data_IF_222101012201
#
_entry.id   IF_222101012201
#
_cell.length_a   1.000
_cell.length_b   1.000
_cell.length_c   1.000
_cell.angle_alpha   90.00
_cell.angle_beta   90.00
_cell.angle_gamma   90.00
#
_symmetry.space_group_name_H-M   'P 1'
#
loop_
_entity.id
_entity.type
_entity.pdbx_description
1 polymer ?
#
# COMPACT_ATOMS: atom_id res chain seq x y z
N UNK A 1 -4.87 -14.18 -11.98
CA UNK A 1 -4.94 -15.42 -10.78
C UNK A 1 -4.94 -14.67 -9.43
N UNK A 2 -5.87 -14.09 -9.07
CA UNK A 2 -6.31 -13.50 -8.22
C UNK A 2 -6.38 -14.17 -6.51
N UNK A 3 -6.21 -15.63 -6.89
CA UNK A 3 -7.16 -16.33 -5.66
C UNK A 3 -5.55 -16.94 -5.07
N UNK A 4 -4.33 -16.80 -5.84
CA UNK A 4 -3.04 -17.23 -5.12
C UNK A 4 -2.96 -16.23 -3.69
N UNK A 5 -2.62 -14.88 -4.30
CA UNK A 5 -2.49 -14.11 -3.14
C UNK A 5 -3.39 -14.12 -1.98
N UNK A 6 -4.77 -15.10 -1.62
CA UNK A 6 -5.10 -15.04 -0.63
C UNK A 6 -4.63 -15.98 0.69
N UNK A 7 -4.05 -17.18 0.36
CA UNK A 7 -3.61 -17.90 1.33
C UNK A 7 -2.35 -17.82 1.98
N UNK A 8 -1.39 -17.09 1.88
CA UNK A 8 -0.07 -17.16 2.58
C UNK A 8 0.18 -15.32 2.58
N UNK A 9 0.07 -14.80 3.84
CA UNK A 9 0.82 -13.82 4.71
C UNK A 9 -0.69 -11.85 4.45
N UNK A 10 -0.83 -11.57 5.02
CA UNK A 10 -2.02 -10.48 5.56
C UNK A 10 -1.24 -9.49 4.12
N UNK A 11 -2.16 -9.54 3.80
CA UNK A 11 -1.56 -7.97 2.34
C UNK A 11 -3.35 -7.27 2.38
N UNK A 12 -2.53 -6.40 2.19
CA UNK A 12 -4.02 -4.63 1.92
C UNK A 12 -4.26 -4.62 0.51
N UNK A 13 -5.82 -4.57 0.09
CA UNK A 13 -5.95 -4.52 -0.65
C UNK A 13 -6.34 -3.07 -1.00
N UNK A 14 -6.38 -2.67 -2.55
CA UNK A 14 -7.16 -1.53 -2.59
C UNK A 14 -8.02 -1.48 -4.40
N UNK A 15 -9.12 -1.19 -4.42
CA UNK A 15 -9.36 -1.13 -5.69
C UNK A 15 -9.19 0.25 -6.12
N UNK A 16 -9.14 -0.30 -7.72
CA UNK A 16 -8.78 0.79 -8.70
C UNK A 16 -9.15 0.72 -9.95
N UNK A 17 -8.59 1.80 -11.18
CA UNK A 17 -9.15 1.94 -12.50
C UNK A 17 -7.27 2.11 -13.09
N UNK A 18 -6.44 0.85 -14.14
CA UNK A 18 -5.23 1.26 -14.35
C UNK A 18 -5.46 2.15 -15.14
N UNK A 19 -4.44 3.29 -15.19
CA UNK A 19 -4.66 4.70 -16.27
C UNK A 19 -3.69 4.48 -16.59
N UNK A 20 -2.53 4.17 -16.62
CA UNK A 20 -1.35 4.07 -17.21
C UNK A 20 0.03 2.89 -16.98
N UNK A 21 -0.05 2.15 -18.71
CA UNK A 21 0.67 0.39 -17.62
C UNK A 21 2.31 1.09 -18.96
N UNK A 22 3.29 1.27 -18.17
CA UNK A 22 4.61 1.41 -19.00
C UNK A 22 5.38 0.13 -18.71
N UNK A 23 5.83 -0.37 -19.32
CA UNK A 23 7.39 -1.50 -19.18
C UNK A 23 6.48 -2.76 -17.60
N UNK A 24 7.16 -2.40 -16.85
CA UNK A 24 6.92 -2.85 -15.32
C UNK A 24 6.57 -2.59 -14.43
N UNK A 25 6.01 -0.77 -15.00
CA UNK A 25 5.27 -0.17 -13.72
C UNK A 25 3.81 0.37 -14.87
N UNK A 26 2.59 0.25 -13.40
CA UNK A 26 1.19 0.84 -13.96
C UNK A 26 1.29 2.06 -12.75
N UNK A 27 -0.05 2.58 -13.42
CA UNK A 27 -0.42 3.94 -12.68
C UNK A 27 -1.88 3.43 -12.30
N UNK A 28 -2.27 3.52 -11.11
CA UNK A 28 -3.82 2.99 -10.58
C UNK A 28 -4.42 4.06 -9.89
N UNK A 29 -5.51 4.81 -10.53
CA UNK A 29 -6.23 5.31 -9.90
C UNK A 29 -7.46 4.98 -8.74
N UNK A 30 -7.00 4.85 -7.57
CA UNK A 30 -8.13 3.79 -6.40
C UNK A 30 -9.76 4.95 -6.76
N UNK A 31 -10.50 4.16 -6.32
CA UNK A 31 -11.79 4.83 -6.46
C UNK A 31 -12.13 6.64 -6.02
N UNK A 32 -11.01 6.37 -4.86
CA UNK A 32 -11.53 7.88 -3.88
C UNK A 32 -10.32 9.30 -4.58
N UNK A 33 -10.00 8.71 -6.52
CA UNK A 33 -9.32 9.16 -7.08
C UNK A 33 -8.06 9.34 -6.70
N UNK A 34 -7.16 8.82 -5.81
CA UNK A 34 -5.44 9.15 -5.79
C UNK A 34 -4.78 8.19 -6.42
N UNK A 35 -3.56 8.70 -6.32
CA UNK A 35 -3.06 7.84 -7.65
C UNK A 35 -1.58 7.02 -6.95
N UNK A 36 -1.72 5.53 -7.65
CA UNK A 36 -0.73 5.15 -7.18
C UNK A 36 0.23 4.05 -8.04
N UNK A 37 0.84 3.79 -7.37
CA UNK A 37 2.27 3.08 -8.47
C UNK A 37 1.94 1.70 -8.08
N UNK A 38 2.18 1.00 -9.02
CA UNK A 38 1.59 -0.85 -9.29
C UNK A 38 2.50 -1.70 -10.10
N UNK A 39 3.07 -2.66 -9.74
CA UNK A 39 3.47 -3.69 -10.98
C UNK A 39 1.92 -4.56 -11.74
N UNK A 40 2.28 -4.32 -12.61
CA UNK A 40 1.28 -4.65 -13.57
C UNK A 40 1.12 -6.25 -13.92
N UNK A 41 0.60 -7.04 -13.23
CA UNK A 41 1.10 -8.52 -13.02
C UNK A 41 -0.04 -9.46 -13.77
N UNK A 42 -1.59 -9.27 -13.14
CA UNK A 42 -2.47 -9.57 -14.48
C UNK A 42 -3.64 -8.65 -14.91
N UNK A 43 -2.91 -7.45 -15.03
CA UNK A 43 -3.53 -6.43 -16.05
C UNK A 43 -3.12 -6.02 -17.15
N UNK A 44 -3.76 -5.53 -18.41
CA UNK A 44 -2.66 -5.36 -19.69
C UNK A 44 -2.99 -4.03 -20.54
N UNK A 45 -3.77 -3.73 -20.06
CA UNK A 45 -4.21 -1.90 -20.67
C UNK A 45 -5.03 -1.45 -19.50
N UNK A 46 -4.79 0.35 -19.95
CA UNK A 46 -5.49 1.44 -19.10
C UNK A 46 -7.22 1.06 -19.04
N UNK A 47 -7.80 1.64 -18.45
CA UNK A 47 -9.26 1.37 -18.16
C UNK A 47 -9.29 0.12 -17.36
N UNK A 48 -8.96 -0.73 -17.25
CA UNK A 48 -9.00 -1.97 -16.53
C UNK A 48 -9.08 -1.85 -15.13
N UNK A 49 -10.71 -2.54 -14.73
CA UNK A 49 -10.37 -2.50 -12.86
C UNK A 49 -9.29 -3.53 -12.55
N UNK A 50 -9.38 -2.89 -11.63
CA UNK A 50 -7.79 -3.86 -10.68
C UNK A 50 -7.99 -3.79 -9.17
N UNK A 51 -7.65 -5.00 -8.68
CA UNK A 51 -7.42 -4.95 -7.35
C UNK A 51 -5.56 -5.08 -7.02
N UNK A 52 -5.30 -3.82 -6.38
CA UNK A 52 -3.74 -3.65 -6.01
C UNK A 52 -4.07 -4.86 -4.64
N UNK A 53 -2.76 -5.18 -4.35
CA UNK A 53 -2.15 -6.04 -3.65
C UNK A 53 -0.97 -5.67 -3.07
N UNK A 54 -1.13 -5.22 -1.81
CA UNK A 54 0.56 -4.60 -0.83
C UNK A 54 0.95 -5.60 0.08
N UNK A 55 1.84 -5.40 0.39
CA UNK A 55 2.41 -6.07 2.08
C UNK A 55 2.88 -5.08 2.76
N UNK A 56 1.95 -5.77 3.86
CA UNK A 56 2.21 -4.66 5.42
C UNK A 56 3.75 -4.29 5.43
N UNK A 57 4.22 -4.94 5.20
CA UNK A 57 5.91 -4.78 5.50
C UNK A 57 6.60 -3.80 4.68
N UNK A 58 5.24 -3.71 3.38
CA UNK A 58 6.20 -3.06 2.40
C UNK A 58 5.85 -1.34 2.62
N UNK A 59 5.06 -1.11 3.39
CA UNK A 59 4.50 -0.19 3.77
C UNK A 59 5.99 0.85 4.46
N UNK A 60 6.14 2.04 3.89
CA UNK A 60 7.19 3.13 4.31
C UNK A 60 6.30 4.09 4.65
N UNK A 61 6.63 4.98 5.88
CA UNK A 61 6.02 6.25 6.41
C UNK A 61 7.10 7.03 6.50
N UNK A 62 8.30 6.97 5.95
CA UNK A 62 9.60 8.02 5.74
C UNK A 62 9.56 7.39 4.21
N UNK A 63 9.55 8.91 3.63
CA UNK A 63 9.62 9.59 2.52
C UNK A 63 11.35 9.01 2.15
N UNK A 64 12.30 9.20 2.88
CA UNK A 64 13.57 8.93 2.37
C UNK A 64 14.28 7.52 2.12
N UNK A 65 13.34 6.59 2.17
CA UNK A 65 13.07 5.16 1.70
C UNK A 65 12.92 4.87 0.98
N UNK A 66 11.66 5.61 0.19
CA UNK A 66 11.02 5.36 -1.19
C UNK A 66 12.08 6.64 -2.18
N UNK A 67 11.61 5.88 -3.25
CA UNK A 67 12.13 6.24 -4.18
C UNK A 67 11.71 8.03 -4.74
N UNK A 68 12.57 9.16 -5.22
CA UNK A 68 12.24 10.60 -5.35
C UNK A 68 10.65 10.32 -5.95
N UNK A 69 10.72 9.84 -6.51
CA UNK A 69 9.16 9.37 -7.68
C UNK A 69 8.10 8.80 -6.76
N UNK A 70 8.06 7.77 -5.98
CA UNK A 70 7.05 7.39 -5.56
C UNK A 70 5.71 7.67 -5.09
N UNK A 71 4.42 7.74 -5.13
CA UNK A 71 3.63 7.86 -4.89
C UNK A 71 3.26 8.02 -3.51
N UNK A 72 2.93 9.40 -2.73
CA UNK A 72 2.83 9.26 -1.17
C UNK A 72 1.02 9.47 -1.06
N UNK A 73 -0.12 8.74 -0.25
CA UNK A 73 -0.78 8.45 -0.27
C UNK A 73 -0.93 9.22 1.51
N UNK A 74 -2.46 9.82 1.84
CA UNK A 74 -2.96 9.96 3.10
C UNK A 74 -2.81 8.91 3.44
N UNK A 75 -3.02 8.78 5.53
CA UNK A 75 -3.20 7.72 6.14
C UNK A 75 -3.69 8.56 7.18
N UNK A 76 -4.92 7.90 8.07
CA UNK A 76 -4.81 8.02 9.46
C UNK A 76 -4.93 7.01 10.19
N UNK A 77 -3.71 7.40 11.43
CA UNK A 77 -3.43 6.51 12.00
C UNK A 77 -4.73 5.86 13.08
N UNK A 78 -5.36 4.48 13.04
CA UNK A 78 -6.58 3.69 13.75
C UNK A 78 -6.14 3.24 14.83
N UNK A 79 -5.13 2.37 15.09
CA UNK A 79 -4.54 1.32 15.88
C UNK A 79 -2.99 1.71 16.26
N UNK A 80 -2.28 1.14 16.60
CA UNK A 80 -0.92 1.53 16.83
C UNK A 80 -0.46 0.19 18.11
N UNK A 81 -0.19 -0.81 17.65
CA UNK A 81 -0.27 -2.15 18.18
C UNK A 81 1.66 -2.85 18.14
N UNK A 82 1.98 -2.59 19.48
CA UNK A 82 3.40 -3.47 19.79
C UNK A 82 3.60 -5.08 19.97
N UNK A 83 4.25 -5.61 19.01
CA UNK A 83 4.30 -6.86 18.71
C UNK A 83 5.34 -7.79 19.36
N UNK A 84 6.20 -7.28 19.66
CA UNK A 84 7.87 -7.73 20.21
C UNK A 84 9.19 -6.67 19.44
N UNK A 85 9.26 -7.72 18.48
CA UNK A 85 10.14 -7.60 17.31
C UNK A 85 9.29 -6.54 16.17
N UNK A 86 8.22 -6.19 16.27
CA UNK A 86 7.61 -5.38 15.43
C UNK A 86 6.56 -4.31 15.76
N UNK A 87 6.17 -3.69 15.04
CA UNK A 87 4.94 -2.83 15.43
C UNK A 87 3.94 -2.98 14.31
N UNK A 88 2.52 -3.21 14.72
CA UNK A 88 1.44 -3.62 13.56
C UNK A 88 0.42 -2.38 13.73
N UNK A 89 0.48 -1.39 12.86
CA UNK A 89 -0.18 0.08 12.60
C UNK A 89 -1.96 -0.01 11.66
N UNK A 90 -2.65 -0.14 12.07
CA UNK A 90 -4.08 0.21 11.52
C UNK A 90 -4.36 1.47 11.15
N UNK A 91 -4.64 1.25 10.06
CA UNK A 91 -4.51 2.71 8.99
C UNK A 91 -5.82 2.94 7.94
N UNK A 92 -6.82 3.89 8.43
CA UNK A 92 -7.45 4.25 7.40
C UNK A 92 -7.11 4.97 5.99
N UNK A 93 -7.15 4.62 5.10
CA UNK A 93 -6.48 5.18 3.49
C UNK A 93 -7.63 4.35 2.58
N UNK A 94 -7.86 5.90 1.78
CA UNK A 94 -8.66 5.43 0.57
C UNK A 94 -10.05 5.23 0.73
N UNK A 95 -10.50 5.24 2.15
CA UNK A 95 -12.22 5.35 2.62
C UNK A 95 -11.66 3.63 3.50
N UNK A 96 -10.58 3.39 3.08
CA UNK A 96 -10.78 1.83 3.84
C UNK A 96 -10.23 1.98 5.61
N UNK A 97 -10.45 0.82 6.29
CA UNK A 97 -10.04 1.20 7.88
C UNK A 97 -9.19 -0.05 8.36
N UNK A 98 -9.12 -0.96 7.53
CA UNK A 98 -8.20 -1.98 7.55
C UNK A 98 -7.20 -2.40 7.40
N UNK A 99 -6.06 -1.36 6.77
CA UNK A 99 -5.41 -0.62 5.89
C UNK A 99 -4.27 -1.19 6.97
N UNK A 100 -3.07 -2.20 6.74
CA UNK A 100 -1.88 -2.40 7.85
C UNK A 100 -0.62 -1.90 7.50
N UNK A 101 0.12 -1.44 7.99
CA UNK A 101 1.69 -1.02 8.08
C UNK A 101 2.58 -2.07 9.14
N UNK A 102 3.37 -2.76 8.55
CA UNK A 102 3.87 -3.72 9.59
C UNK A 102 5.95 -2.92 9.58
N UNK A 103 6.17 -2.51 10.51
CA UNK A 103 7.71 -2.51 10.72
C UNK A 103 8.38 -2.82 11.77
N UNK A 104 10.20 -3.05 11.25
CA UNK A 104 10.58 -3.59 12.75
C UNK A 104 10.78 -2.41 13.69
N UNK A 105 10.81 -2.98 14.85
CA UNK A 105 11.30 -2.14 16.16
C UNK A 105 12.48 -1.68 16.31
N UNK A 106 12.57 -0.25 15.37
CA UNK A 106 14.20 0.01 15.73
C UNK A 106 14.05 0.99 16.53
N UNK A 107 15.30 1.52 17.07
CA UNK A 107 15.53 2.42 18.37
C UNK A 107 15.24 4.05 17.81
N UNK A 108 15.20 4.28 16.26
CA UNK A 108 15.20 5.06 15.51
C UNK A 108 13.51 5.44 14.91
N UNK A 109 12.72 4.50 15.66
CA UNK A 109 11.40 4.81 14.94
C UNK A 109 10.51 5.56 16.03
N UNK A 110 9.57 6.28 15.52
CA UNK A 110 8.44 7.36 16.41
C UNK A 110 7.66 6.37 16.97
N UNK A 111 7.03 6.78 17.80
CA UNK A 111 5.65 5.73 18.29
C UNK A 111 4.58 7.23 17.27
N UNK A 112 3.68 6.14 16.81
CA UNK A 112 2.53 6.85 16.06
C UNK A 112 1.13 6.74 16.51
N UNK A 113 0.36 8.13 17.06
CA UNK A 113 -0.95 8.04 17.90
C UNK A 113 -2.03 7.51 17.23
N UNK A 114 -3.15 7.03 17.98
CA UNK A 114 -4.25 7.00 16.69
C UNK A 114 -4.82 8.66 16.73
N UNK A 115 -5.72 8.57 15.04
CA UNK A 115 -6.21 10.07 14.84
C UNK A 115 -5.12 10.76 13.98
N UNK A 116 -4.07 10.19 14.67
CA UNK A 116 -2.30 10.60 13.58
C UNK A 116 -2.53 10.83 12.08
N UNK A 117 -2.92 12.08 11.51
CA UNK A 117 -2.69 11.98 9.86
C UNK A 117 -0.89 11.85 9.55
N UNK A 118 -1.02 10.87 8.73
CA UNK A 118 0.76 10.43 7.95
C UNK A 118 0.66 10.40 6.81
N UNK A 119 1.69 10.03 6.05
CA UNK A 119 1.83 9.82 4.63
C UNK A 119 2.94 8.56 4.59
N UNK A 120 1.97 7.70 3.50
CA UNK A 120 2.46 6.32 3.30
C UNK A 120 2.95 6.14 1.86
N UNK A 121 3.63 5.41 1.40
CA UNK A 121 4.28 4.86 0.28
C UNK A 121 5.02 3.50 0.34
N UNK A 122 4.89 3.20 -0.96
CA UNK A 122 5.77 1.98 -1.35
C UNK A 122 6.62 2.14 -2.77
N UNK A 123 7.66 0.97 -2.60
CA UNK A 123 8.10 0.80 -3.97
C UNK A 123 6.89 -0.30 -5.00
N UNK A 124 7.05 0.30 -6.23
CA UNK A 124 5.80 0.05 -7.55
C UNK A 124 5.83 -1.26 -7.51
N UNK A 125 7.32 -2.17 -7.47
CA UNK A 125 7.36 -3.24 -7.30
C UNK A 125 6.74 -4.12 -6.38
N UNK A 126 6.87 -3.79 -4.94
CA UNK A 126 6.11 -4.43 -3.51
C UNK A 126 4.63 -4.06 -4.07
N UNK A 127 3.92 -3.41 -4.64
CA UNK A 127 2.64 -3.63 -5.08
C UNK A 127 2.07 -4.49 -6.28
N UNK A 128 1.07 -5.30 -6.12
CA UNK A 128 0.74 -6.00 -7.42
C UNK A 128 -0.68 -5.56 -8.16
N UNK A 129 -0.29 -5.48 -9.18
CA UNK A 129 -2.27 -4.73 -9.96
C UNK A 129 -2.07 -6.29 -10.15
N UNK A 130 -3.47 -6.74 -9.93
CA UNK A 130 -4.63 -8.20 -10.04
C UNK A 130 -5.53 -7.63 -10.79
N UNK A 131 -5.97 -9.04 -11.70
CA UNK A 131 -7.72 -9.12 -11.94
C UNK A 131 -8.34 -8.72 -10.89
N UNK A 132 -9.41 -7.69 -11.06
CA UNK A 132 -10.32 -7.97 -9.86
C UNK A 132 -11.50 -8.91 -9.87
#
# INVERSE_FOLDING_TARGET
>A
NSFVAQFIGENNKLEGVVETISGDRCTVRLDDGTLIDAQPVNVTRAGERTRVSIRPERVESNPERLSPDAHLIEAEVQEFIYMGDTFRIRLKVAGQDDFIMKYRNAQDQGRMSPGQKIRIGWHAADCRALDA
#
